data_IF_032705615325
#
_entry.id   IF_032705615325
#
_cell.length_a   1.000
_cell.length_b   1.000
_cell.length_c   1.000
_cell.angle_alpha   90.00
_cell.angle_beta   90.00
_cell.angle_gamma   90.00
#
_symmetry.space_group_name_H-M   'P 1'
#
loop_
_entity.id
_entity.type
_entity.pdbx_description
1 polymer ?
#
# COMPACT_ATOMS: atom_id res chain seq x y z
N UNK A 1 -11.90 -0.68 -25.11
CA UNK A 1 -13.25 -1.00 -24.80
C UNK A 1 -13.17 0.57 -23.63
N UNK A 2 -14.38 1.17 -24.21
CA UNK A 2 -14.80 2.64 -23.20
C UNK A 2 -15.51 1.81 -22.10
N UNK A 3 -14.98 1.31 -20.81
CA UNK A 3 -15.48 0.60 -20.06
C UNK A 3 -16.64 2.10 -19.50
N UNK A 4 -17.76 1.97 -19.23
CA UNK A 4 -18.64 3.12 -19.06
C UNK A 4 -17.94 3.35 -17.09
N UNK A 5 -17.98 4.78 -16.60
CA UNK A 5 -17.91 4.53 -15.61
C UNK A 5 -18.97 4.35 -14.53
N UNK A 6 -20.08 3.97 -14.59
CA UNK A 6 -20.91 3.43 -13.78
C UNK A 6 -20.64 1.38 -13.69
N UNK A 7 -19.88 1.51 -14.79
CA UNK A 7 -19.51 0.04 -14.30
C UNK A 7 -18.00 -0.09 -13.34
N UNK A 8 -18.08 0.40 -12.50
CA UNK A 8 -17.03 0.47 -11.88
C UNK A 8 -17.15 0.58 -10.46
N UNK A 9 -18.34 0.41 -10.26
CA UNK A 9 -18.86 0.03 -9.09
C UNK A 9 -18.81 1.64 -8.06
N UNK A 10 -18.30 2.65 -8.39
CA UNK A 10 -17.79 3.67 -7.46
C UNK A 10 -18.85 4.30 -6.58
N UNK A 11 -19.40 4.10 -5.61
CA UNK A 11 -20.32 5.21 -5.17
C UNK A 11 -20.22 6.92 -5.35
N UNK A 12 -19.16 7.40 -5.77
CA UNK A 12 -18.90 9.09 -6.10
C UNK A 12 -17.53 9.18 -6.58
N UNK A 13 -17.34 9.68 -7.85
CA UNK A 13 -16.20 10.28 -8.28
C UNK A 13 -16.83 11.79 -9.01
N UNK A 14 -15.93 12.63 -8.11
CA UNK A 14 -15.83 14.22 -8.45
C UNK A 14 -14.96 14.58 -9.06
N UNK A 15 -15.23 15.80 -9.86
CA UNK A 15 -13.97 16.40 -10.92
C UNK A 15 -13.89 17.68 -10.21
N UNK A 16 -12.33 18.12 -9.95
CA UNK A 16 -12.26 18.86 -9.18
C UNK A 16 -11.57 20.02 -10.01
N UNK A 17 -11.84 21.31 -10.55
CA UNK A 17 -11.45 22.53 -11.26
C UNK A 17 -11.82 23.89 -10.49
N UNK A 18 -10.68 24.69 -10.46
CA UNK A 18 -10.30 25.74 -9.66
C UNK A 18 -9.37 26.43 -11.09
N UNK A 19 -9.79 27.54 -12.14
CA UNK A 19 -9.06 28.47 -12.79
C UNK A 19 -8.00 29.07 -12.32
N UNK A 20 -8.49 29.73 -11.27
CA UNK A 20 -7.16 30.77 -10.33
C UNK A 20 -6.31 29.95 -9.63
N UNK A 21 -6.19 28.87 -9.18
CA UNK A 21 -4.86 28.32 -8.38
C UNK A 21 -4.50 27.18 -9.84
N UNK A 22 -5.18 26.65 -10.79
CA UNK A 22 -4.64 25.80 -12.34
C UNK A 22 -5.09 24.42 -11.59
N UNK A 23 -5.87 23.88 -10.60
CA UNK A 23 -6.44 23.02 -10.29
C UNK A 23 -6.82 22.29 -10.76
N UNK A 24 -6.33 20.84 -11.45
CA UNK A 24 -7.56 19.99 -12.06
C UNK A 24 -7.34 18.23 -11.31
N UNK A 25 -8.17 18.34 -10.31
CA UNK A 25 -8.19 16.85 -9.67
C UNK A 25 -9.75 16.22 -9.67
N UNK A 26 -9.32 14.59 -9.63
CA UNK A 26 -10.24 13.46 -9.60
C UNK A 26 -10.36 13.10 -8.49
N UNK A 27 -10.72 12.68 -7.28
CA UNK A 27 -11.68 12.03 -6.01
C UNK A 27 -12.70 11.20 -6.47
N UNK A 28 -12.03 10.09 -6.49
CA UNK A 28 -12.71 8.96 -6.46
C UNK A 28 -13.09 8.17 -4.94
N UNK A 29 -14.76 8.00 -4.67
CA UNK A 29 -14.78 7.20 -3.39
C UNK A 29 -15.07 5.64 -3.93
N UNK A 30 -14.96 4.55 -3.58
CA UNK A 30 -15.00 3.52 -4.33
C UNK A 30 -16.28 3.02 -3.43
N UNK A 31 -16.26 2.60 -1.82
CA UNK A 31 -16.74 2.76 -1.36
C UNK A 31 -17.17 2.94 0.26
N UNK A 32 -17.84 3.35 0.85
CA UNK A 32 -18.12 3.47 2.40
C UNK A 32 -18.73 2.85 3.50
N UNK A 33 -19.15 1.71 2.31
CA UNK A 33 -19.56 1.16 3.25
C UNK A 33 -19.21 0.19 4.81
N UNK A 34 -17.81 0.10 4.98
CA UNK A 34 -17.24 -0.09 5.84
C UNK A 34 -17.09 1.58 6.89
N UNK A 35 -16.90 2.56 6.39
CA UNK A 35 -17.00 3.69 7.08
C UNK A 35 -16.59 4.86 5.67
N UNK A 36 -16.30 6.02 6.22
CA UNK A 36 -15.35 6.90 5.71
C UNK A 36 -14.42 6.68 4.90
N UNK A 37 -14.14 7.15 3.50
CA UNK A 37 -13.25 6.53 2.89
C UNK A 37 -11.99 7.31 2.93
N UNK A 38 -10.85 6.29 2.89
CA UNK A 38 -9.72 7.29 3.12
C UNK A 38 -8.63 6.79 1.94
N UNK A 39 -7.73 7.46 1.72
CA UNK A 39 -6.77 7.37 0.70
C UNK A 39 -5.94 8.35 0.66
N UNK A 40 -5.03 8.34 0.04
CA UNK A 40 -3.91 9.53 -0.42
C UNK A 40 -4.62 10.27 -1.43
N UNK A 41 -3.79 11.37 -1.60
CA UNK A 41 -3.52 12.28 -3.08
C UNK A 41 -2.48 12.41 -3.72
N UNK A 42 -2.76 11.17 -5.03
CA UNK A 42 -1.55 11.32 -5.88
C UNK A 42 -1.27 12.93 -6.73
N UNK A 43 0.30 13.32 -6.76
CA UNK A 43 0.07 14.54 -7.83
C UNK A 43 1.08 14.06 -8.66
N UNK A 44 0.50 13.98 -9.74
CA UNK A 44 1.20 13.19 -10.99
C UNK A 44 0.96 14.10 -12.48
N UNK A 45 1.89 14.05 -13.30
CA UNK A 45 1.19 14.29 -14.82
C UNK A 45 1.38 13.24 -15.76
N UNK A 46 0.09 13.15 -15.66
CA UNK A 46 -0.73 12.26 -16.64
C UNK A 46 -0.60 12.78 -17.74
N UNK A 47 -0.74 11.34 -18.86
CA UNK A 47 -0.71 11.97 -20.33
C UNK A 47 -2.03 12.91 -20.41
N UNK A 48 -2.78 12.20 -20.22
CA UNK A 48 -4.56 12.62 -20.27
C UNK A 48 -5.39 12.48 -19.15
N UNK A 49 -6.53 13.28 -18.96
CA UNK A 49 -7.61 13.25 -17.82
C UNK A 49 -8.18 11.74 -17.86
N UNK A 50 -8.30 10.59 -19.14
CA UNK A 50 -8.33 9.23 -19.30
C UNK A 50 -7.86 8.57 -18.11
N UNK A 51 -6.48 8.82 -18.39
CA UNK A 51 -5.40 8.22 -17.85
C UNK A 51 -5.40 8.35 -16.38
N UNK A 52 -5.66 9.64 -15.82
CA UNK A 52 -5.86 10.33 -14.60
C UNK A 52 -7.09 9.36 -14.07
N UNK A 53 -8.05 9.34 -14.23
CA UNK A 53 -9.47 8.59 -13.89
C UNK A 53 -9.31 7.06 -13.97
N UNK A 54 -8.72 6.31 -14.76
CA UNK A 54 -8.31 5.40 -14.82
C UNK A 54 -7.59 4.68 -13.52
N UNK A 55 -7.01 5.39 -13.27
CA UNK A 55 -5.77 5.44 -12.31
C UNK A 55 -6.35 5.74 -11.17
N UNK A 56 -7.02 6.89 -10.44
CA UNK A 56 -8.04 7.20 -9.60
C UNK A 56 -9.11 5.99 -9.10
N UNK A 57 -9.75 5.57 -10.38
CA UNK A 57 -10.43 4.36 -9.85
C UNK A 57 -9.96 3.20 -9.29
N UNK A 58 -8.41 2.35 -10.22
CA UNK A 58 -8.08 1.53 -9.89
C UNK A 58 -7.31 1.91 -8.32
N UNK A 59 -6.81 2.82 -8.09
CA UNK A 59 -6.46 3.17 -6.04
C UNK A 59 -7.17 2.59 -5.43
N UNK A 60 -8.54 3.23 -5.83
CA UNK A 60 -9.58 3.81 -4.81
C UNK A 60 -10.18 2.64 -4.65
N UNK A 61 -10.41 1.87 -5.72
CA UNK A 61 -10.93 0.24 -5.56
C UNK A 61 -10.00 -0.66 -4.49
N UNK A 62 -8.59 -0.37 -4.62
CA UNK A 62 -7.83 -0.67 -3.81
C UNK A 62 -7.37 -0.91 -2.46
N UNK A 63 -7.53 0.70 -2.36
CA UNK A 63 -7.66 1.31 -0.74
C UNK A 63 -9.39 0.73 -0.13
N UNK A 64 -10.64 0.15 -0.90
CA UNK A 64 -11.30 -0.42 0.08
C UNK A 64 -11.01 -1.86 0.57
N UNK A 65 -10.13 -2.41 -0.29
CA UNK A 65 -9.78 -3.86 -0.32
C UNK A 65 -9.01 -3.86 1.04
N UNK A 66 -7.76 -2.95 0.70
CA UNK A 66 -6.90 -3.00 1.58
C UNK A 66 -7.19 -2.41 3.21
N UNK A 67 -8.02 -1.49 3.41
CA UNK A 67 -8.93 -1.17 4.65
C UNK A 67 -9.58 -2.63 5.00
N UNK A 68 -10.63 -3.34 4.26
CA UNK A 68 -10.96 -4.20 4.39
C UNK A 68 -10.39 -5.07 5.17
N UNK A 69 -9.11 -5.83 4.77
CA UNK A 69 -8.10 -6.47 5.70
C UNK A 69 -7.61 -6.03 6.42
N UNK A 70 -6.74 -5.24 6.29
CA UNK A 70 -6.19 -4.48 7.77
C UNK A 70 -7.62 -4.46 9.00
N UNK A 71 -8.67 -4.93 8.70
CA UNK A 71 -9.67 -4.68 9.44
C UNK A 71 -10.26 -3.23 10.33
N UNK A 72 -10.20 -2.41 9.36
CA UNK A 72 -10.16 -1.24 9.80
C UNK A 72 -11.47 -0.96 9.53
N UNK A 73 -12.57 -0.07 9.87
CA UNK A 73 -13.82 0.44 9.31
C UNK A 73 -13.71 1.88 9.05
N UNK A 74 -12.88 1.18 7.96
CA UNK A 74 -12.89 2.21 6.62
C UNK A 74 -12.85 2.10 5.03
N UNK A 75 -13.74 2.99 4.61
CA UNK A 75 -14.29 2.79 3.06
C UNK A 75 -12.90 2.99 2.24
N UNK A 76 -13.12 3.04 1.04
CA UNK A 76 -11.97 3.33 0.56
C UNK A 76 -11.85 4.27 -0.73
N UNK A 77 -11.06 5.67 -0.82
CA UNK A 77 -11.07 6.55 -1.84
C UNK A 77 -9.45 6.62 -2.27
N UNK A 78 -9.61 7.73 -3.17
CA UNK A 78 -8.19 8.11 -3.73
C UNK A 78 -8.67 9.47 -4.56
N UNK A 79 -7.61 10.31 -4.26
CA UNK A 79 -7.70 11.76 -5.47
C UNK A 79 -6.33 11.59 -5.97
N UNK A 80 -6.41 12.17 -7.18
CA UNK A 80 -4.90 12.40 -7.96
C UNK A 80 -5.28 13.96 -8.47
N UNK A 81 -4.34 14.93 -8.69
CA UNK A 81 -4.21 16.20 -9.09
C UNK A 81 -3.41 15.63 -10.09
N UNK A 82 -3.73 16.85 -11.99
CA UNK A 82 -3.13 16.16 -12.57
C UNK A 82 -1.73 17.24 -13.09
N UNK A 83 -0.73 17.20 -12.96
CA UNK A 83 0.28 18.16 -13.04
C UNK A 83 1.44 17.54 -12.39
N UNK A 84 2.62 18.51 -13.07
CA UNK A 84 3.94 18.20 -12.53
C UNK A 84 3.89 18.47 -10.93
N UNK A 85 4.42 17.53 -9.49
CA UNK A 85 4.28 18.48 -8.96
C UNK A 85 5.87 19.17 -8.01
N UNK A 86 6.76 19.09 -9.40
CA UNK A 86 7.93 19.83 -8.89
C UNK A 86 7.69 21.75 -9.48
N UNK A 87 6.53 21.61 -10.69
CA UNK A 87 6.67 22.77 -11.53
C UNK A 87 4.81 23.48 -10.81
N UNK A 88 4.18 22.37 -10.78
CA UNK A 88 2.30 23.29 -10.68
C UNK A 88 2.21 23.28 -9.36
N UNK A 89 2.67 22.66 -8.06
CA UNK A 89 2.49 22.85 -6.46
C UNK A 89 2.89 23.90 -6.37
N UNK A 90 1.39 24.68 -5.66
CA UNK A 90 1.59 25.59 -4.75
C UNK A 90 0.95 26.21 -3.68
N UNK A 91 0.65 26.64 -3.00
CA UNK A 91 -0.51 27.05 -1.67
C UNK A 91 -1.87 26.94 -2.61
N UNK A 92 -1.76 27.95 -3.33
CA UNK A 92 -3.31 28.18 -3.89
C UNK A 92 -3.53 26.76 -3.85
N UNK A 93 -2.63 26.20 -5.17
CA UNK A 93 -3.63 24.91 -5.72
C UNK A 93 -3.75 24.07 -4.39
N UNK A 94 -3.01 24.26 -3.99
CA UNK A 94 -3.58 22.52 -2.22
C UNK A 94 -4.74 23.11 -1.78
N UNK A 95 -4.66 24.35 -1.30
CA UNK A 95 -5.89 25.28 -0.29
C UNK A 95 -7.08 24.67 -1.09
N UNK A 96 -7.30 25.22 -2.83
CA UNK A 96 -8.40 24.91 -3.53
C UNK A 96 -8.74 23.50 -3.41
N UNK A 97 -7.41 22.43 -3.25
CA UNK A 97 -7.97 20.91 -3.32
C UNK A 97 -8.76 20.74 -1.88
N UNK A 98 -8.00 21.47 -0.96
CA UNK A 98 -8.79 20.97 0.63
C UNK A 98 -9.99 21.55 0.51
N UNK A 99 -10.56 22.75 0.03
CA UNK A 99 -11.95 23.10 -0.46
C UNK A 99 -12.81 22.07 -0.85
N UNK A 100 -12.57 21.51 -1.91
CA UNK A 100 -13.40 20.29 -2.82
C UNK A 100 -13.29 19.28 -1.92
N UNK A 101 -12.48 19.18 -1.20
CA UNK A 101 -12.14 17.36 -0.24
C UNK A 101 -12.95 17.99 0.93
N UNK A 102 -13.38 19.11 1.61
CA UNK A 102 -14.35 19.90 2.61
C UNK A 102 -15.53 19.67 2.28
N UNK A 103 -15.78 20.29 0.86
CA UNK A 103 -16.97 20.16 0.06
C UNK A 103 -17.55 18.79 -0.43
N UNK A 104 -16.71 17.61 0.56
CA UNK A 104 -17.38 16.19 0.52
C UNK A 104 -18.16 15.61 2.17
N UNK A 105 -18.01 16.36 3.21
CA UNK A 105 -18.71 16.52 3.89
C UNK A 105 -18.03 15.53 5.34
N UNK A 106 -16.06 14.66 4.74
CA UNK A 106 -16.20 14.05 5.80
C UNK A 106 -16.33 12.56 4.84
N UNK A 107 -17.40 12.66 4.47
CA UNK A 107 -17.24 11.05 3.43
C UNK A 107 -15.90 10.63 2.59
N UNK A 108 -14.91 11.29 2.27
CA UNK A 108 -13.50 11.07 1.98
C UNK A 108 -12.43 11.73 2.98
N UNK A 109 -11.59 11.14 3.42
CA UNK A 109 -10.24 11.43 4.03
C UNK A 109 -9.14 11.51 3.27
N UNK A 110 -8.43 12.33 3.15
CA UNK A 110 -7.09 12.22 2.14
C UNK A 110 -6.05 12.23 2.95
N UNK A 111 -4.56 11.68 2.57
CA UNK A 111 -3.56 11.33 2.89
C UNK A 111 -2.45 11.99 1.93
N UNK A 112 -1.19 11.61 1.99
CA UNK A 112 -0.07 11.72 1.03
C UNK A 112 -0.18 10.55 0.42
N UNK A 113 0.20 10.38 -0.78
CA UNK A 113 0.93 9.51 -1.94
C UNK A 113 2.06 10.02 -2.56
N UNK A 114 2.11 9.60 -3.90
CA UNK A 114 3.60 10.06 -4.46
C UNK A 114 2.86 11.65 -4.90
N UNK A 115 3.80 12.38 -5.00
CA UNK A 115 4.12 13.72 -5.14
C UNK A 115 3.72 14.68 -4.30
N UNK A 116 2.74 13.76 -3.15
CA UNK A 116 2.30 15.43 -2.08
C UNK A 116 3.28 14.28 -0.93
N UNK A 117 3.14 15.08 0.15
CA UNK A 117 4.17 15.27 1.51
C UNK A 117 3.51 15.83 2.37
N UNK A 118 4.06 15.06 3.91
CA UNK A 118 2.89 15.71 5.36
C UNK A 118 3.14 17.47 5.29
N UNK A 119 3.83 18.21 4.76
CA UNK A 119 3.84 19.43 4.58
C UNK A 119 2.26 19.94 3.32
N UNK A 120 2.52 19.41 2.66
CA UNK A 120 1.24 19.55 1.73
C UNK A 120 0.11 19.31 2.23
N UNK A 121 -0.23 18.38 3.22
CA UNK A 121 -1.14 17.85 3.74
C UNK A 121 -1.44 19.04 5.19
N UNK A 122 -0.08 19.65 5.55
CA UNK A 122 -0.62 20.61 6.39
C UNK A 122 -1.05 22.13 5.96
N UNK A 123 -0.85 22.24 4.59
CA UNK A 123 -1.68 23.42 3.79
C UNK A 123 -3.14 23.34 3.23
N UNK A 124 -3.41 22.34 2.89
CA UNK A 124 -4.29 21.09 2.81
C UNK A 124 -5.62 21.94 3.84
N UNK A 125 -5.25 21.22 5.07
CA UNK A 125 -5.83 20.94 6.40
C UNK A 125 -6.44 22.84 6.76
N UNK A 126 -5.76 23.62 6.05
CA UNK A 126 -5.94 24.85 6.35
C UNK A 126 -7.60 25.62 5.67
N UNK A 127 -7.91 24.42 5.28
CA UNK A 127 -9.20 24.57 4.69
C UNK A 127 -9.97 23.44 4.47
N UNK A 128 -9.74 22.09 5.31
CA UNK A 128 -10.32 21.00 5.30
C UNK A 128 -9.59 20.26 6.31
N UNK A 129 -10.70 19.87 7.31
CA UNK A 129 -10.90 18.90 8.49
C UNK A 129 -10.59 17.41 8.48
N UNK A 130 -10.94 17.24 7.14
CA UNK A 130 -10.84 15.53 6.56
C UNK A 130 -9.37 15.33 6.34
N UNK A 131 -8.18 15.63 6.94
CA UNK A 131 -7.00 15.68 6.61
C UNK A 131 -6.36 14.76 7.29
N UNK A 132 -5.61 13.89 7.05
CA UNK A 132 -4.47 13.05 7.74
C UNK A 132 -3.07 12.90 7.13
N UNK A 133 -2.13 12.29 7.75
CA UNK A 133 -0.91 12.11 7.12
C UNK A 133 -0.30 13.47 7.36
N UNK A 134 -0.43 14.03 8.36
CA UNK A 134 0.17 15.78 8.88
C UNK A 134 1.34 15.69 9.20
N UNK A 135 2.11 16.63 9.37
CA UNK A 135 3.57 16.69 10.07
C UNK A 135 2.87 16.07 11.81
N UNK A 136 3.87 15.87 12.16
CA UNK A 136 4.37 15.47 13.49
C UNK A 136 3.61 17.31 14.13
N UNK A 137 3.93 17.97 14.05
CA UNK A 137 4.11 19.05 14.46
C UNK A 137 2.38 19.64 14.76
N UNK A 138 1.62 19.05 13.77
CA UNK A 138 0.34 19.52 13.61
C UNK A 138 -0.29 18.36 13.68
N UNK A 139 -0.28 17.36 14.48
CA UNK A 139 -0.62 16.04 15.52
C UNK A 139 -0.46 14.93 14.43
N UNK A 140 -0.20 15.06 13.44
CA UNK A 140 0.06 13.67 12.38
C UNK A 140 0.97 12.64 12.77
N UNK A 141 0.66 11.71 11.84
CA UNK A 141 2.00 10.11 13.02
C UNK A 141 3.42 10.20 12.08
N UNK A 142 3.46 10.92 11.38
CA UNK A 142 4.85 11.02 10.94
C UNK A 142 5.27 9.67 9.71
N UNK A 143 6.60 9.67 9.65
CA UNK A 143 6.85 8.85 8.76
C UNK A 143 6.26 7.48 8.63
N UNK A 144 5.41 6.66 7.41
CA UNK A 144 4.25 5.49 7.99
C UNK A 144 5.26 4.59 7.33
N UNK A 145 6.65 4.69 6.93
CA UNK A 145 7.65 3.91 6.43
C UNK A 145 7.66 2.48 7.41
N UNK A 146 7.71 2.83 8.81
CA UNK A 146 8.48 1.75 10.22
C UNK A 146 7.16 0.66 10.23
N UNK A 147 6.07 1.54 10.07
CA UNK A 147 4.99 0.43 10.44
C UNK A 147 4.39 -0.37 9.26
N UNK A 148 4.81 -0.09 7.91
CA UNK A 148 4.60 -0.65 6.43
C UNK A 148 5.86 -1.76 6.84
N UNK A 149 6.79 -1.30 7.27
CA UNK A 149 7.90 -2.02 7.06
C UNK A 149 7.61 -3.39 8.13
N UNK A 150 7.10 -3.08 9.43
CA UNK A 150 6.82 -3.77 10.47
C UNK A 150 5.68 -4.85 10.03
N UNK A 151 4.52 -4.59 9.17
CA UNK A 151 3.36 -4.65 8.82
C UNK A 151 3.50 -6.04 7.27
N UNK A 152 5.11 -5.62 6.72
CA UNK A 152 5.70 -6.73 5.80
C UNK A 152 6.03 -7.47 6.39
N UNK A 153 6.91 -7.44 7.37
CA UNK A 153 7.55 -8.59 8.41
C UNK A 153 6.41 -9.82 9.02
N UNK A 154 5.67 -8.81 9.33
CA UNK A 154 4.05 -9.65 10.07
C UNK A 154 3.53 -10.56 9.03
N UNK A 155 3.39 -10.46 7.01
CA UNK A 155 3.37 -11.14 6.29
C UNK A 155 4.22 -12.19 6.11
N UNK A 156 5.55 -11.92 6.60
CA UNK A 156 6.84 -12.72 5.89
C UNK A 156 6.69 -13.92 7.38
N UNK A 157 6.39 -13.91 8.10
CA UNK A 157 6.40 -14.67 9.49
C UNK A 157 4.98 -15.59 9.67
N UNK A 158 4.14 -14.51 8.90
CA UNK A 158 2.93 -15.89 8.52
C UNK A 158 3.24 -16.69 7.53
N UNK A 159 4.19 -16.17 6.22
CA UNK A 159 4.42 -16.74 5.14
C UNK A 159 4.83 -18.01 5.37
N UNK A 160 6.49 -17.77 6.28
CA UNK A 160 7.09 -18.72 6.80
C UNK A 160 6.48 -19.79 7.48
N UNK A 161 5.70 -19.16 8.63
CA UNK A 161 4.63 -20.33 8.73
C UNK A 161 4.21 -21.61 7.86
N UNK A 162 3.58 -20.78 6.93
CA UNK A 162 2.59 -21.56 6.00
C UNK A 162 3.86 -22.41 5.15
N UNK A 163 4.74 -22.37 4.90
CA UNK A 163 5.45 -22.95 3.44
C UNK A 163 6.62 -23.73 4.45
N UNK A 164 7.12 -23.27 5.98
CA UNK A 164 8.03 -24.13 6.99
C UNK A 164 7.74 -25.06 7.78
N UNK A 165 6.17 -24.34 8.54
CA UNK A 165 6.17 -24.26 10.18
C UNK A 165 6.60 -23.56 10.84
N UNK A 166 7.47 -22.65 11.08
CA UNK A 166 7.88 -21.96 11.60
C UNK A 166 8.06 -20.41 11.69
N UNK A 167 7.39 -19.28 12.62
CA UNK A 167 7.35 -18.02 12.44
C UNK A 167 8.56 -17.31 12.07
N UNK A 168 10.12 -17.99 12.41
CA UNK A 168 10.80 -17.67 12.50
C UNK A 168 11.63 -17.54 10.79
N UNK A 169 12.21 -16.45 10.62
CA UNK A 169 12.66 -16.34 9.08
C UNK A 169 15.08 -16.90 9.40
N UNK A 170 14.98 -17.09 10.77
CA UNK A 170 16.33 -17.43 10.81
C UNK A 170 17.06 -18.50 9.93
N UNK A 171 18.01 -18.20 9.43
CA UNK A 171 19.08 -18.71 8.21
C UNK A 171 18.41 -19.14 7.39
N UNK A 172 17.26 -18.11 6.72
CA UNK A 172 16.32 -18.37 5.59
C UNK A 172 16.85 -17.11 4.41
N UNK A 173 17.12 -17.23 3.39
CA UNK A 173 17.53 -16.33 2.58
C UNK A 173 16.65 -15.65 1.99
N UNK A 174 16.77 -14.33 2.27
CA UNK A 174 16.31 -12.98 1.96
C UNK A 174 16.56 -11.86 1.15
N UNK A 175 16.14 -12.21 -0.09
CA UNK A 175 16.49 -10.94 -1.37
C UNK A 175 15.34 -10.18 -1.18
N UNK A 176 16.06 -8.38 -0.81
CA UNK A 176 15.17 -7.76 -0.53
C UNK A 176 15.29 -6.28 -1.52
N UNK A 177 14.41 -6.08 -2.63
CA UNK A 177 14.72 -5.36 -4.01
C UNK A 177 14.18 -3.95 -3.63
N UNK A 178 15.09 -3.07 -3.22
CA UNK A 178 14.76 -1.96 -2.95
C UNK A 178 14.56 -1.45 -1.36
N UNK A 179 16.20 -0.96 -1.07
CA UNK A 179 16.06 -0.53 0.72
C UNK A 179 15.81 1.30 0.19
N UNK A 180 14.55 2.01 0.17
CA UNK A 180 14.80 3.22 0.48
C UNK A 180 14.10 2.81 2.09
N UNK A 181 12.69 3.80 1.94
CA UNK A 181 12.10 3.92 2.96
C UNK A 181 11.64 2.83 3.80
N UNK A 182 11.11 2.15 3.44
CA UNK A 182 9.70 0.53 3.75
C UNK A 182 11.18 0.01 3.80
N UNK A 183 12.14 -0.22 2.84
CA UNK A 183 12.89 -1.32 2.63
C UNK A 183 14.28 -1.52 3.41
N UNK A 184 14.52 -0.62 4.27
CA UNK A 184 15.54 -0.19 5.16
C UNK A 184 15.38 -0.50 6.31
N UNK A 185 13.81 -0.34 7.15
CA UNK A 185 13.31 -0.76 8.28
C UNK A 185 13.39 -2.46 8.14
N UNK A 186 12.18 -3.08 6.54
CA UNK A 186 12.62 -4.23 6.94
C UNK A 186 13.76 -5.52 7.02
N UNK A 187 14.91 -4.49 6.14
CA UNK A 187 16.17 -5.32 6.65
C UNK A 187 16.43 -5.36 8.16
N UNK A 188 16.07 -4.42 9.06
CA UNK A 188 16.45 -3.99 10.34
C UNK A 188 15.24 -5.29 10.92
N UNK A 189 14.47 -5.72 10.58
CA UNK A 189 13.36 -6.66 11.17
C UNK A 189 14.16 -8.12 10.92
N UNK A 190 14.35 -8.64 9.51
CA UNK A 190 15.25 -9.85 8.95
C UNK A 190 16.07 -9.61 9.48
N UNK A 191 17.23 -8.86 9.72
CA UNK A 191 18.53 -9.24 10.20
C UNK A 191 18.23 -9.43 11.88
N UNK A 192 17.75 -8.88 12.85
CA UNK A 192 16.84 -9.05 14.01
C UNK A 192 16.61 -10.75 14.38
N UNK A 193 15.58 -10.78 13.34
CA UNK A 193 14.92 -12.66 13.20
C UNK A 193 16.39 -13.19 13.20
N UNK A 194 17.23 -12.64 12.56
CA UNK A 194 18.28 -14.00 12.26
C UNK A 194 18.12 -14.57 10.04
N UNK A 195 17.50 -13.70 9.55
CA UNK A 195 18.08 -14.22 8.36
C UNK A 195 19.12 -13.75 7.89
N UNK A 196 19.78 -14.20 6.58
CA UNK A 196 21.01 -14.18 5.23
C UNK A 196 19.96 -12.90 4.49
N UNK A 197 20.31 -11.85 4.76
CA UNK A 197 19.77 -11.01 3.65
C UNK A 197 20.50 -10.52 2.89
N UNK A 198 19.95 -10.59 1.66
CA UNK A 198 20.34 -10.08 0.50
C UNK A 198 19.75 -8.53 -0.09
N UNK A 199 20.27 -7.49 -0.16
CA UNK A 199 20.17 -6.51 -0.85
C UNK A 199 20.13 -5.50 -2.17
N UNK A 200 19.67 -5.39 -3.03
CA UNK A 200 19.75 -4.29 -3.90
C UNK A 200 19.21 -3.13 -4.38
N UNK A 201 19.67 -1.79 -4.45
CA UNK A 201 18.78 -0.37 -5.18
C UNK A 201 19.37 -0.07 -5.96
N UNK A 202 18.89 0.58 -6.82
CA UNK A 202 19.83 1.87 -7.82
C UNK A 202 19.97 2.80 -7.10
N UNK A 203 20.05 3.22 -5.95
CA UNK A 203 20.31 4.46 -5.48
C UNK A 203 21.17 4.16 -4.40
N UNK A 204 22.84 4.19 -4.60
CA UNK A 204 23.56 4.01 -3.76
C UNK A 204 23.79 4.21 -2.56
N UNK A 205 23.57 5.97 -2.25
CA UNK A 205 23.61 6.22 -0.92
C UNK A 205 22.46 5.25 0.46
N UNK A 206 20.95 4.84 -0.48
CA UNK A 206 20.43 3.43 -0.08
C UNK A 206 21.41 2.34 0.86
N UNK A 207 21.89 1.97 -0.54
CA UNK A 207 22.78 0.57 -0.43
C UNK A 207 24.19 1.00 0.92
N UNK A 208 24.90 2.21 0.91
CA UNK A 208 25.23 2.67 1.73
C UNK A 208 25.35 2.52 2.89
N UNK A 209 23.92 3.33 3.59
CA UNK A 209 23.72 3.01 4.66
C UNK A 209 23.18 1.60 5.20
N UNK A 210 22.78 0.51 4.62
CA UNK A 210 22.49 -0.75 4.90
C UNK A 210 24.06 -1.28 4.91
N UNK A 211 25.12 -0.79 4.13
CA UNK A 211 26.36 -1.51 4.55
C UNK A 211 26.52 -1.23 5.93
N UNK A 212 26.30 0.28 6.17
CA UNK A 212 27.32 0.77 7.55
C UNK A 212 26.32 0.15 8.79
N UNK A 213 24.74 0.26 8.41
CA UNK A 213 24.29 -0.37 9.37
C UNK A 213 23.95 -1.69 10.36
N UNK A 214 24.37 -2.52 9.10
CA UNK A 214 23.93 -4.13 8.64
C UNK A 214 25.59 -4.78 8.35
N UNK A 215 26.71 -4.68 8.09
CA UNK A 215 27.92 -5.12 7.41
C UNK A 215 27.81 -6.66 7.19
N UNK A 216 26.67 -6.94 8.12
CA UNK A 216 26.43 -8.66 7.28
C UNK A 216 25.40 -8.87 5.91
N UNK A 217 24.87 -7.64 5.81
CA UNK A 217 23.83 -8.05 4.97
C UNK A 217 24.92 -8.21 3.50
N UNK A 218 24.42 -8.96 2.72
CA UNK A 218 25.24 -8.70 1.45
C UNK A 218 24.09 -8.34 -0.11
N UNK A 219 25.28 -7.23 -0.73
CA UNK A 219 24.62 -6.44 -1.73
C UNK A 219 25.19 -6.83 -2.93
N UNK A 220 23.85 -7.06 -3.74
CA UNK A 220 23.93 -7.37 -5.29
C UNK A 220 23.80 -6.30 -6.49
N UNK A 221 24.33 -6.22 -7.73
CA UNK A 221 24.15 -4.94 -7.99
C UNK A 221 23.35 -4.60 -8.70
N UNK A 222 22.12 -5.52 -8.72
CA UNK A 222 20.94 -5.32 -9.41
C UNK A 222 20.20 -6.31 -8.97
N UNK A 223 18.44 -5.62 -9.34
CA UNK A 223 17.35 -6.81 -9.06
C UNK A 223 17.59 -7.98 -10.36
N UNK A 224 18.45 -7.96 -11.57
CA UNK A 224 18.16 -8.96 -12.05
C UNK A 224 19.49 -9.81 -11.77
N UNK A 225 20.38 -9.75 -11.61
CA UNK A 225 21.37 -10.37 -9.96
C UNK A 225 20.91 -10.99 -9.19
N UNK A 226 19.51 -10.33 -8.70
CA UNK A 226 19.11 -11.24 -7.28
C UNK A 226 17.84 -12.47 -7.71
N UNK A 227 18.14 -12.51 -9.07
CA UNK A 227 17.16 -13.26 -9.36
C UNK A 227 17.99 -14.86 -9.74
N UNK A 228 19.54 -14.66 -9.52
CA UNK A 228 20.03 -15.87 -9.98
C UNK A 228 21.04 -16.11 -8.76
N UNK A 229 20.55 -15.46 -6.63
CA UNK A 229 20.52 -15.89 -5.94
C UNK A 229 19.32 -17.19 -4.93
N UNK A 230 20.11 -17.87 -4.47
CA UNK A 230 19.04 -19.10 -4.27
C UNK A 230 18.70 -18.55 -3.04
N UNK A 231 17.54 -18.08 -3.31
CA UNK A 231 16.50 -17.32 -2.15
C UNK A 231 15.36 -18.18 -1.93
N UNK A 232 14.89 -17.98 -0.40
CA UNK A 232 14.31 -18.94 0.25
C UNK A 232 12.83 -17.55 -0.01
N UNK A 233 12.95 -16.49 0.22
CA UNK A 233 11.63 -15.23 0.12
C UNK A 233 12.97 -14.36 -0.80
N UNK A 234 11.41 -13.74 -1.60
CA UNK A 234 11.46 -12.75 -2.35
C UNK A 234 10.96 -11.40 -2.32
N UNK A 235 11.39 -10.42 -1.87
CA UNK A 235 10.91 -9.26 -1.69
C UNK A 235 10.73 -8.10 -2.24
N UNK A 236 10.04 -8.08 -3.06
CA UNK A 236 9.85 -6.16 -4.21
C UNK A 236 9.50 -5.46 -3.22
N UNK A 237 10.56 -4.55 -2.92
CA UNK A 237 10.04 -3.20 -1.95
C UNK A 237 10.31 -1.73 -3.18
N UNK A 238 10.67 -1.75 -3.80
CA UNK A 238 10.88 -0.84 -4.98
C UNK A 238 9.43 0.02 -5.67
N UNK A 239 9.28 -0.63 -6.94
CA UNK A 239 8.27 -0.38 -8.09
C UNK A 239 7.19 -1.47 -7.71
N UNK A 240 5.99 -1.12 -8.50
CA UNK A 240 5.10 -2.02 -8.68
C UNK A 240 5.77 -2.64 -10.26
N UNK A 241 4.54 -3.46 -10.53
CA UNK A 241 5.04 -4.31 -12.02
C UNK A 241 6.19 -5.03 -11.73
N UNK A 242 6.75 -5.31 -10.64
CA UNK A 242 8.00 -6.19 -10.16
C UNK A 242 7.74 -7.39 -10.91
N UNK A 243 6.87 -7.75 -10.57
CA UNK A 243 6.40 -9.43 -10.80
C UNK A 243 6.31 -9.72 -12.27
N UNK A 244 6.49 -10.04 -13.15
CA UNK A 244 6.47 -10.14 -14.69
C UNK A 244 6.51 -11.67 -14.86
N UNK A 245 6.60 -11.93 -16.29
CA UNK A 245 6.52 -13.59 -16.68
C UNK A 245 7.80 -13.78 -16.58
N UNK A 246 8.87 -13.04 -16.98
CA UNK A 246 10.15 -13.47 -17.07
C UNK A 246 10.70 -13.64 -15.46
N UNK A 247 10.45 -12.58 -14.57
CA UNK A 247 10.79 -12.46 -13.23
C UNK A 247 10.48 -14.11 -12.37
N UNK A 248 9.05 -14.31 -12.59
CA UNK A 248 8.34 -15.52 -11.94
C UNK A 248 8.62 -16.69 -12.32
N UNK A 249 9.22 -16.26 -13.89
CA UNK A 249 10.24 -18.25 -14.56
C UNK A 249 11.52 -18.35 -13.95
N UNK A 250 12.29 -17.15 -13.52
CA UNK A 250 13.24 -17.08 -12.92
C UNK A 250 13.63 -17.39 -11.26
N UNK A 251 12.92 -16.98 -10.77
CA UNK A 251 12.37 -16.69 -9.54
C UNK A 251 13.12 -18.31 -8.70
N UNK A 252 13.72 -18.21 -7.65
CA UNK A 252 14.23 -19.50 -7.15
C UNK A 252 13.25 -19.70 -5.32
N UNK A 253 13.07 -18.59 -5.38
CA UNK A 253 12.08 -18.24 -3.64
C UNK A 253 10.80 -19.06 -4.02
N UNK A 254 10.65 -19.49 -2.44
CA UNK A 254 9.41 -20.44 -2.11
C UNK A 254 8.08 -19.06 -1.98
N UNK A 255 8.82 -18.00 -1.38
CA UNK A 255 8.07 -16.98 -0.85
C UNK A 255 8.05 -15.59 -1.61
N UNK A 256 7.38 -14.99 -1.89
CA UNK A 256 7.27 -13.87 -2.52
C UNK A 256 6.38 -13.17 -1.84
N UNK A 257 6.52 -11.90 -0.47
CA UNK A 257 6.34 -11.00 0.57
C UNK A 257 7.08 -9.59 0.56
N UNK A 258 6.83 -8.62 -0.51
CA UNK A 258 7.43 -7.18 -0.11
C UNK A 258 6.46 -6.21 -0.23
N UNK A 259 7.27 -4.80 0.17
CA UNK A 259 6.34 -3.82 0.34
C UNK A 259 6.06 -2.60 -0.32
N UNK A 260 5.89 -3.16 -1.95
CA UNK A 260 6.27 -2.67 -3.15
C UNK A 260 4.54 -2.68 -3.21
N UNK A 261 3.34 -1.77 -4.04
CA UNK A 261 1.85 -1.61 -4.37
C UNK A 261 2.24 -2.04 -5.61
N UNK A 262 1.03 -2.81 -5.85
CA UNK A 262 0.95 -3.27 -7.71
C UNK A 262 2.24 -4.40 -8.20
N UNK A 263 2.10 -5.00 -7.48
CA UNK A 263 3.67 -5.90 -7.71
C UNK A 263 3.39 -6.76 -8.73
N UNK A 264 2.30 -7.45 -9.07
CA UNK A 264 2.07 -8.09 -10.26
C UNK A 264 1.74 -7.07 -11.58
N UNK A 265 2.72 -7.79 -12.52
CA UNK A 265 2.60 -6.81 -13.88
C UNK A 265 1.43 -7.25 -14.48
N UNK A 266 0.46 -7.98 -14.67
CA UNK A 266 -1.03 -8.06 -14.64
C UNK A 266 -1.42 -9.91 -14.26
N UNK A 267 -2.65 -9.38 -14.27
CA UNK A 267 -3.68 -10.72 -13.55
C UNK A 267 -2.85 -12.30 -14.07
N UNK A 268 -2.11 -12.13 -14.88
CA UNK A 268 -1.87 -13.82 -15.17
C UNK A 268 -0.77 -14.05 -14.38
N UNK A 269 0.22 -13.17 -13.99
CA UNK A 269 1.75 -13.41 -12.88
C UNK A 269 0.95 -14.15 -11.58
N UNK A 270 -0.36 -14.02 -11.00
CA UNK A 270 -0.30 -14.85 -9.84
C UNK A 270 -0.78 -16.14 -9.89
N UNK A 271 -1.61 -16.70 -10.73
CA UNK A 271 -1.42 -18.29 -11.59
C UNK A 271 -0.33 -18.46 -11.64
N UNK A 272 1.10 -18.21 -12.80
CA UNK A 272 2.07 -18.61 -12.52
C UNK A 272 2.79 -18.85 -11.87
N UNK A 273 2.70 -17.86 -10.12
CA UNK A 273 2.76 -17.96 -9.12
C UNK A 273 2.81 -19.42 -8.51
N UNK A 274 1.29 -19.61 -8.39
CA UNK A 274 0.79 -20.56 -7.90
C UNK A 274 0.95 -21.60 -8.82
N UNK A 275 0.85 -21.76 -9.62
CA UNK A 275 1.22 -23.06 -10.73
C UNK A 275 3.01 -23.71 -10.66
N UNK A 276 3.55 -22.77 -9.71
CA UNK A 276 5.39 -22.93 -9.85
C UNK A 276 5.31 -23.42 -8.42
N UNK A 277 4.28 -22.80 -7.62
CA UNK A 277 4.51 -23.44 -5.94
C UNK A 277 5.07 -22.49 -4.94
N UNK A 278 4.92 -21.33 -6.16
CA UNK A 278 5.92 -19.72 -4.84
C UNK A 278 4.32 -19.01 -4.41
N UNK A 279 4.39 -19.16 -3.02
CA UNK A 279 3.73 -18.64 -2.19
C UNK A 279 3.58 -17.17 -2.40
N UNK A 280 2.47 -16.40 -3.28
CA UNK A 280 2.18 -15.01 -2.69
C UNK A 280 1.69 -14.29 -2.06
N UNK A 281 1.98 -13.99 -1.05
CA UNK A 281 1.58 -12.91 0.04
C UNK A 281 0.75 -11.16 -0.41
N UNK A 282 -0.60 -11.20 -0.64
CA UNK A 282 -1.05 -10.14 -1.55
C UNK A 282 0.01 -9.11 -0.95
N UNK A 283 0.62 -7.77 -2.01
CA UNK A 283 0.60 -6.79 -1.37
C UNK A 283 0.01 -5.73 -0.32
N UNK A 284 -1.27 -5.23 -0.85
CA UNK A 284 -1.93 -4.61 -0.21
C UNK A 284 -2.74 -5.15 1.17
N UNK A 285 -2.43 -6.93 1.53
CA UNK A 285 -2.82 -7.16 2.22
C UNK A 285 -1.36 -6.94 3.66
N UNK A 286 -0.20 -7.67 3.24
CA UNK A 286 1.30 -7.47 3.88
C UNK A 286 2.05 -5.76 4.44
N UNK A 287 1.54 -4.90 3.13
CA UNK A 287 1.61 -3.41 3.28
C UNK A 287 0.88 -2.44 3.78
N UNK A 288 -0.55 -2.82 4.83
CA UNK A 288 -1.24 -2.34 5.33
C UNK A 288 -0.60 -1.70 6.02
N UNK A 289 0.71 -1.56 7.13
CA UNK A 289 1.04 -0.86 8.50
C UNK A 289 0.83 0.61 7.89
N UNK A 290 1.25 1.20 6.69
CA UNK A 290 1.23 2.49 6.47
C UNK A 290 -0.15 3.02 6.65
N UNK A 291 -1.23 2.08 5.97
CA UNK A 291 -2.73 2.75 6.13
C UNK A 291 -3.48 2.97 7.62
N UNK A 292 -2.67 1.42 8.34
CA UNK A 292 -3.26 1.54 9.68
C UNK A 292 -2.56 2.69 10.47
N UNK A 293 -1.37 2.85 10.33
CA UNK A 293 -1.05 4.02 11.03
C UNK A 293 -1.80 5.42 10.54
N UNK A 294 -2.52 5.95 9.38
CA UNK A 294 -2.98 6.83 9.05
C UNK A 294 -4.33 6.70 9.46
N UNK A 295 -4.71 5.59 10.02
CA UNK A 295 -6.14 5.84 10.04
C UNK A 295 -6.12 6.10 11.49
N UNK A 296 -4.98 5.19 12.39
CA UNK A 296 -5.16 5.74 14.12
C UNK A 296 -5.32 7.57 14.45
N UNK A 297 -4.69 8.16 13.27
CA UNK A 297 -4.62 9.58 13.26
C UNK A 297 -5.95 10.13 13.28
N UNK A 298 -7.39 9.49 13.11
CA UNK A 298 -8.46 9.55 13.19
C UNK A 298 -8.68 9.52 14.89
N UNK A 299 -8.07 8.71 15.71
CA UNK A 299 -8.50 8.78 17.05
C UNK A 299 -7.01 9.35 17.93
N UNK A 300 -6.70 10.12 17.41
CA UNK A 300 -5.35 10.60 18.21
C UNK A 300 -4.22 9.83 17.81
N UNK A 301 -3.24 9.72 16.85
CA UNK A 301 -2.26 8.80 16.73
C UNK A 301 -1.61 8.68 18.30
N UNK A 302 -1.30 7.06 18.24
CA UNK A 302 -0.18 6.48 19.35
C UNK A 302 0.73 5.75 19.03
N UNK A 303 1.85 5.02 18.24
CA UNK A 303 3.00 4.22 18.06
C UNK A 303 2.27 3.07 18.40
N UNK A 304 1.82 2.91 19.90
CA UNK A 304 1.41 1.47 20.39
C UNK A 304 0.20 1.04 19.91
N UNK A 305 -0.24 1.79 19.88
CA UNK A 305 -2.03 1.42 19.49
C UNK A 305 -2.16 0.73 18.38
N UNK A 306 -1.10 1.43 17.14
CA UNK A 306 -1.14 1.43 15.56
C UNK A 306 -0.12 -0.14 15.68
N UNK A 307 0.86 0.04 16.06
CA UNK A 307 2.17 -1.26 15.76
C UNK A 307 1.03 -2.47 16.67
N UNK A 308 0.58 -2.02 17.33
CA UNK A 308 -0.37 -3.12 17.88
C UNK A 308 -1.49 -3.44 17.20
N UNK A 309 -2.27 -2.90 16.25
CA UNK A 309 -3.10 -2.83 15.09
C UNK A 309 -2.41 -3.51 13.85
N UNK A 310 -1.28 -3.33 13.48
CA UNK A 310 -0.18 -3.97 12.45
C UNK A 310 -0.12 -5.06 12.80
N UNK A 311 0.29 -5.54 13.86
CA UNK A 311 0.69 -6.88 14.46
C UNK A 311 -0.83 -7.85 13.94
N UNK A 312 -1.73 -7.58 13.49
CA UNK A 312 -2.96 -8.64 12.88
C UNK A 312 -3.01 -8.63 11.44
N UNK A 313 -1.76 -8.20 10.91
CA UNK A 313 -1.34 -8.86 9.57
C UNK A 313 -0.89 -10.11 9.44
N UNK A 314 -0.47 -10.08 10.35
CA UNK A 314 0.05 -11.82 10.37
C UNK A 314 -1.05 -12.89 10.60
N UNK A 315 -2.19 -12.30 11.53
CA UNK A 315 -3.48 -13.47 11.43
C UNK A 315 -3.81 -13.19 9.98
N UNK A 316 -4.45 -11.81 9.75
CA UNK A 316 -4.79 -11.74 8.78
C UNK A 316 -4.10 -12.47 7.11
N UNK A 317 -3.14 -12.35 6.85
CA UNK A 317 -1.87 -13.33 6.24
C UNK A 317 -2.23 -14.71 6.23
N UNK A 318 -2.56 -15.28 7.47
CA UNK A 318 -2.29 -16.43 7.94
C UNK A 318 -4.03 -16.74 7.02
N UNK A 319 -4.77 -16.14 7.81
CA UNK A 319 -6.74 -16.82 7.17
C UNK A 319 -6.59 -16.73 5.54
N UNK A 320 -5.94 -15.79 4.80
CA UNK A 320 -6.02 -15.64 3.44
C UNK A 320 -5.05 -16.93 3.06
N UNK A 321 -4.14 -17.22 3.40
CA UNK A 321 -3.11 -18.62 2.91
C UNK A 321 -4.30 -19.73 3.34
N UNK A 322 -4.75 -19.54 4.74
CA UNK A 322 -5.85 -20.96 5.10
C UNK A 322 -7.51 -20.90 4.11
N UNK A 323 -8.03 -19.96 3.85
CA UNK A 323 -8.75 -19.24 2.56
C UNK A 323 -8.40 -19.70 1.43
N UNK A 324 -7.23 -19.64 0.75
CA UNK A 324 -6.96 -19.96 -0.65
C UNK A 324 -6.77 -21.71 -0.52
N UNK A 325 -5.66 -22.11 0.40
CA UNK A 325 -5.99 -23.46 0.05
C UNK A 325 -7.11 -24.12 0.35
N UNK A 326 -8.39 -23.95 1.07
CA UNK A 326 -9.38 -23.90 1.53
C UNK A 326 -10.43 -24.53 0.50
N UNK A 327 -10.15 -23.55 -0.59
CA UNK A 327 -10.86 -22.89 -2.07
C UNK A 327 -10.33 -23.47 -2.66
N UNK A 328 -8.88 -23.98 -2.80
CA UNK A 328 -8.20 -24.13 -4.07
C UNK A 328 -8.21 -22.75 -4.54
N UNK A 329 -7.95 -21.93 -4.57
CA UNK A 329 -7.04 -20.98 -4.98
C UNK A 329 -6.69 -20.21 -5.20
N UNK A 330 -5.52 -19.25 -6.01
CA UNK A 330 -4.14 -18.40 -5.63
C UNK A 330 -4.66 -17.60 -4.16
N UNK A 331 -3.64 -17.26 -3.66
CA UNK A 331 -3.70 -16.01 -2.09
C UNK A 331 -4.53 -14.77 -2.43
N UNK A 332 -4.53 -13.55 -3.61
CA UNK A 332 -4.58 -13.09 -4.06
C UNK A 332 -6.42 -12.61 -4.56
N UNK A 333 -6.74 -14.03 -4.79
CA UNK A 333 -7.95 -14.50 -5.03
C UNK A 333 -9.08 -14.62 -4.12
N UNK A 334 -8.50 -15.16 -2.69
CA UNK A 334 -8.41 -15.82 -1.51
C UNK A 334 -8.61 -14.07 -0.52
N UNK A 335 -8.24 -13.43 -0.72
CA UNK A 335 -7.87 -12.09 -0.23
C UNK A 335 -8.76 -11.23 -0.64
N UNK A 336 -9.18 -11.20 -1.66
CA UNK A 336 -10.31 -10.25 -2.38
C UNK A 336 -11.43 -10.82 -1.87
N UNK A 337 -11.76 -12.07 -1.90
CA UNK A 337 -12.77 -12.82 -1.44
C UNK A 337 -13.32 -12.88 -0.17
N UNK A 338 -11.91 -12.85 0.88
CA UNK A 338 -12.06 -12.16 2.40
C UNK A 338 -12.36 -10.46 2.78
N UNK A 339 -11.87 -9.89 1.59
CA UNK A 339 -12.23 -8.36 1.72
C UNK A 339 -13.69 -8.07 1.63
N UNK A 340 -14.06 -8.79 -0.08
CA UNK A 340 -15.57 -8.60 -0.06
C UNK A 340 -16.60 -8.89 0.94
N UNK A 341 -15.97 -10.22 1.30
CA UNK A 341 -17.21 -10.81 2.50
C UNK A 341 -17.68 -9.99 3.47
N UNK A 342 -15.98 -8.88 4.13
CA UNK A 342 -16.35 -8.31 5.43
C UNK A 342 -17.47 -6.77 4.77
N UNK A 343 -16.69 -6.40 3.85
CA UNK A 343 -17.26 -5.16 3.17
C UNK A 343 -19.08 -5.65 3.04
N UNK A 344 -19.20 -6.85 2.25
CA UNK A 344 -20.58 -7.28 2.61
C UNK A 344 -21.48 -7.31 4.05
N UNK A 345 -20.45 -7.97 4.68
CA UNK A 345 -21.40 -8.19 6.00
C UNK A 345 -21.69 -7.06 7.14
N UNK A 346 -20.70 -6.39 7.06
CA UNK A 346 -20.43 -4.97 7.65
C UNK A 346 -21.38 -4.14 6.97
N UNK A 347 -21.06 -4.05 5.96
CA UNK A 347 -21.71 -3.09 5.03
C UNK A 347 -23.45 -3.21 4.52
N UNK A 348 -24.22 -3.98 4.77
CA UNK A 348 -25.28 -4.33 5.75
C UNK A 348 -26.28 -4.04 6.79
N UNK A 349 -25.04 -3.24 7.48
CA UNK A 349 -25.60 -2.67 8.70
C UNK A 349 -25.79 -1.15 8.29
N UNK A 350 -25.07 -0.83 7.06
CA UNK A 350 -24.85 0.70 6.98
C UNK A 350 -25.46 0.74 5.26
N UNK A 351 -26.52 1.43 4.58
CA UNK A 351 -26.80 1.61 3.36
C UNK A 351 -25.26 2.64 2.50
N UNK A 352 -25.31 3.80 3.23
CA UNK A 352 -24.45 4.60 3.14
C UNK A 352 -24.29 5.61 4.29
N UNK A 353 -22.80 5.38 4.36
CA UNK A 353 -22.00 6.36 5.53
C UNK A 353 -22.68 7.53 4.99
N UNK A 354 -22.85 8.45 6.31
CA UNK A 354 -22.92 9.72 6.37
C UNK A 354 -22.24 10.35 7.57
N UNK A 355 -21.30 11.32 7.33
CA UNK A 355 -21.04 12.24 8.08
C UNK A 355 -22.16 12.78 9.26
N UNK A 356 -21.62 12.76 10.80
CA UNK A 356 -22.77 13.47 11.56
C UNK A 356 -22.36 14.19 12.26
#
# INVERSE_FOLDING_TARGET
>A
MTTDIFDSEHEQVLFCHDEASGLRAIVAIHSTALGPALGGTRFHPYADTRSALDDVLNLSRGMTYKAALAGLDLGGGKAVIIGDPRTDKSEALLRAYGRFVQSLGGRYRTACDVGTFSADMDVIARECDHVTGRTVAHGGAGDSSVLTAFGVFQGMRASAEAAWGTTSLAGRRVGVVGVGKVGHHLVEHLVGDGADVVVTDVWEPALQRVRDEHPQVTVVASAEAMLDEALDVYAPCALGGALDDDVVARLSAKVVCGAANNQLAHPGVEKALDERGILYAPDYCVNAGGLIQVADELEGFTFERAQQRASGIFDTTRAVFEAARSDGVPPAVAADRLAERRIREVGRLRSVWLPR
#
